data_IF_492519860988
#
_entry.id   IF_492519860988
#
_cell.length_a   1.000
_cell.length_b   1.000
_cell.length_c   1.000
_cell.angle_alpha   90.00
_cell.angle_beta   90.00
_cell.angle_gamma   90.00
#
_symmetry.space_group_name_H-M   'P 1'
#
loop_
_entity.id
_entity.type
_entity.pdbx_description
1 polymer ?
#
# COMPACT_ATOMS: atom_id res chain seq x y z
N UNK A 1 -0.73 -3.95 -27.17
CA UNK A 1 -1.16 -4.80 -25.39
C UNK A 1 -2.22 -5.63 -25.73
N UNK A 2 -1.99 -7.05 -25.67
CA UNK A 2 -3.29 -7.63 -25.96
C UNK A 2 -4.15 -7.82 -24.64
N UNK A 3 -5.93 -8.07 -24.99
CA UNK A 3 -6.71 -7.48 -23.77
C UNK A 3 -6.37 -8.58 -22.31
N UNK A 4 -5.66 -9.92 -22.49
CA UNK A 4 -5.42 -10.89 -21.31
C UNK A 4 -4.20 -10.14 -20.39
N UNK A 5 -3.41 -9.52 -21.02
CA UNK A 5 -2.20 -8.60 -20.59
C UNK A 5 -2.53 -7.54 -19.85
N UNK A 6 -3.47 -6.79 -20.05
CA UNK A 6 -4.44 -5.18 -19.15
C UNK A 6 -5.19 -6.36 -18.24
N UNK A 7 -5.93 -7.95 -18.43
CA UNK A 7 -6.48 -8.44 -16.99
C UNK A 7 -5.81 -8.23 -16.12
N UNK A 8 -4.49 -8.98 -16.43
CA UNK A 8 -3.73 -9.54 -15.49
C UNK A 8 -3.28 -7.53 -14.59
N UNK A 9 -2.88 -6.94 -15.34
CA UNK A 9 -2.33 -5.74 -14.65
C UNK A 9 -3.48 -5.24 -13.86
N UNK A 10 -4.68 -5.04 -14.23
CA UNK A 10 -5.79 -4.60 -13.60
C UNK A 10 -5.85 -5.26 -12.14
N UNK A 11 -5.77 -6.81 -12.32
CA UNK A 11 -5.95 -7.61 -11.07
C UNK A 11 -4.84 -7.41 -10.09
N UNK A 12 -3.35 -7.54 -10.41
CA UNK A 12 -2.33 -7.37 -9.68
C UNK A 12 -2.68 -5.74 -9.06
N UNK A 13 -3.15 -4.63 -9.60
CA UNK A 13 -2.96 -3.58 -9.52
C UNK A 13 -4.21 -3.10 -8.42
N UNK A 14 -5.14 -3.90 -8.95
CA UNK A 14 -5.98 -3.56 -7.49
C UNK A 14 -5.97 -4.73 -6.23
N UNK A 15 -5.32 -5.52 -6.46
CA UNK A 15 -4.44 -6.26 -5.22
C UNK A 15 -3.71 -5.66 -4.36
N UNK A 16 -2.55 -4.87 -5.36
CA UNK A 16 -1.23 -3.81 -4.59
C UNK A 16 -2.67 -2.66 -4.02
N UNK A 17 -3.69 -2.33 -4.54
CA UNK A 17 -4.09 -0.90 -3.81
C UNK A 17 -5.02 -1.67 -2.69
N UNK A 18 -5.42 -2.34 -3.13
CA UNK A 18 -6.28 -2.95 -1.66
C UNK A 18 -5.28 -3.68 -0.64
N UNK A 19 -3.83 -3.92 -0.68
CA UNK A 19 -2.94 -4.12 0.62
C UNK A 19 -1.89 -2.48 0.77
N UNK A 20 -2.29 -1.89 -0.24
CA UNK A 20 -1.66 -0.77 0.18
C UNK A 20 -2.53 -0.03 1.07
N UNK A 21 -3.79 -0.07 0.75
CA UNK A 21 -4.79 0.74 1.85
C UNK A 21 -5.28 0.34 3.07
N UNK A 22 -5.07 -1.42 2.85
CA UNK A 22 -4.98 -2.22 4.38
C UNK A 22 -4.08 -1.74 5.05
N UNK A 23 -2.59 -1.28 4.84
CA UNK A 23 -1.50 -0.76 5.13
C UNK A 23 -1.67 0.76 6.19
N UNK A 24 -2.25 1.63 4.96
CA UNK A 24 -2.52 2.87 5.42
C UNK A 24 -3.82 2.51 6.79
N UNK A 25 -5.19 2.58 6.40
CA UNK A 25 -6.06 2.09 7.53
C UNK A 25 -5.71 1.65 9.09
N UNK A 26 -4.96 0.31 8.48
CA UNK A 26 -4.51 -0.65 10.14
C UNK A 26 -2.85 -0.44 10.42
N UNK A 27 -1.88 1.48 10.23
CA UNK A 27 -1.06 1.26 10.19
C UNK A 27 -0.69 1.85 11.79
N UNK A 28 -1.46 2.31 12.48
CA UNK A 28 -1.79 2.67 13.59
C UNK A 28 -1.38 1.02 14.98
N UNK A 29 -2.25 0.12 14.30
CA UNK A 29 -2.44 -0.69 15.12
C UNK A 29 -1.38 -1.80 14.71
N UNK A 30 -0.83 -1.74 13.49
CA UNK A 30 0.52 -2.05 12.76
C UNK A 30 1.95 -1.98 13.47
N UNK A 31 1.48 -0.72 13.55
CA UNK A 31 2.78 0.19 14.32
C UNK A 31 2.85 -0.48 16.32
N UNK A 32 1.95 -0.10 16.44
CA UNK A 32 1.84 -0.52 18.07
C UNK A 32 2.06 -2.09 18.47
N UNK A 33 1.40 -2.69 17.43
CA UNK A 33 1.89 -4.32 17.48
C UNK A 33 3.61 -4.77 17.52
N UNK A 34 4.44 -3.69 16.65
CA UNK A 34 5.67 -4.12 16.41
C UNK A 34 6.81 -3.38 17.62
N UNK A 35 5.47 -2.65 18.07
CA UNK A 35 6.25 -1.46 19.20
C UNK A 35 6.37 -2.95 20.51
N UNK A 36 4.88 -2.64 20.61
CA UNK A 36 4.88 -4.09 22.11
C UNK A 36 5.50 -5.41 21.74
N UNK A 37 5.79 -5.82 20.60
CA UNK A 37 6.71 -7.07 20.40
C UNK A 37 7.86 -6.99 20.59
N UNK A 38 8.39 -5.30 20.46
CA UNK A 38 9.79 -5.04 20.66
C UNK A 38 9.70 -4.76 22.12
N UNK A 39 9.43 -4.26 22.62
CA UNK A 39 8.75 -3.84 24.03
C UNK A 39 9.14 -5.26 25.30
N UNK A 40 8.40 -6.21 24.47
CA UNK A 40 8.49 -7.77 25.71
C UNK A 40 9.41 -8.30 25.54
N UNK A 41 10.97 -7.66 24.59
CA UNK A 41 12.11 -8.29 24.84
C UNK A 41 12.69 -7.14 25.70
N UNK A 42 12.76 -6.32 26.34
CA UNK A 42 13.60 -5.31 26.90
C UNK A 42 12.79 -4.18 27.49
N UNK A 43 13.25 -3.96 29.42
CA UNK A 43 12.99 -2.76 29.85
C UNK A 43 13.40 -1.82 29.59
N UNK A 44 12.48 -0.87 28.59
CA UNK A 44 12.76 0.26 28.46
C UNK A 44 12.05 1.83 28.61
N UNK A 45 12.56 2.61 29.25
CA UNK A 45 11.89 4.30 29.15
C UNK A 45 10.59 3.65 28.38
N UNK A 46 9.63 4.84 28.97
CA UNK A 46 7.80 4.93 28.25
C UNK A 46 8.60 5.64 26.80
N UNK A 47 9.16 6.71 26.84
CA UNK A 47 9.89 7.81 25.95
C UNK A 47 10.10 7.24 24.63
N UNK A 48 11.01 5.98 24.89
CA UNK A 48 11.76 5.07 23.80
C UNK A 48 10.56 4.66 23.01
N UNK A 49 9.48 4.05 24.06
CA UNK A 49 8.24 2.87 23.40
C UNK A 49 7.71 3.79 22.22
N UNK A 50 7.31 4.93 22.94
CA UNK A 50 6.48 5.90 21.97
C UNK A 50 6.77 6.82 20.56
N UNK A 51 8.53 6.54 20.68
CA UNK A 51 9.16 7.16 19.51
C UNK A 51 9.22 5.94 18.54
N UNK A 52 9.07 5.04 18.59
CA UNK A 52 9.16 3.21 18.32
C UNK A 52 7.84 3.37 17.37
N UNK A 53 6.62 3.54 18.33
CA UNK A 53 5.73 3.29 18.10
C UNK A 53 5.00 4.13 16.55
N UNK A 54 5.08 5.55 17.09
CA UNK A 54 5.52 6.26 16.10
C UNK A 54 6.32 6.24 14.34
N UNK A 55 7.54 6.06 14.80
CA UNK A 55 8.39 5.62 13.90
C UNK A 55 7.70 4.07 13.03
N UNK A 56 7.29 3.18 13.52
CA UNK A 56 6.69 1.97 13.00
C UNK A 56 5.37 2.39 12.33
N UNK A 57 4.61 3.23 12.88
CA UNK A 57 3.53 3.25 12.51
C UNK A 57 3.62 4.34 10.87
N UNK A 58 4.77 5.22 10.95
CA UNK A 58 4.75 6.03 9.43
C UNK A 58 5.10 5.20 9.08
N UNK A 59 6.13 4.39 9.05
CA UNK A 59 6.81 3.16 8.08
C UNK A 59 5.35 2.48 7.18
N UNK A 60 4.84 1.72 8.06
CA UNK A 60 3.45 1.20 7.42
C UNK A 60 2.59 2.38 6.80
N UNK A 61 2.53 3.22 7.16
CA UNK A 61 2.09 4.36 6.43
C UNK A 61 2.40 5.16 4.58
N UNK A 62 3.72 4.81 5.00
CA UNK A 62 4.66 5.40 3.77
C UNK A 62 4.68 3.72 2.86
N UNK A 63 4.79 2.94 3.29
CA UNK A 63 4.87 1.35 2.72
C UNK A 63 3.42 1.52 2.51
N UNK A 64 2.03 1.65 2.57
CA UNK A 64 1.11 1.73 2.25
C UNK A 64 0.20 2.42 1.39
N UNK A 65 1.14 3.64 1.60
CA UNK A 65 1.02 4.78 0.31
C UNK A 65 1.74 4.41 -1.12
N UNK A 66 2.80 4.02 -1.21
CA UNK A 66 3.72 3.80 -2.30
C UNK A 66 2.50 2.37 -3.15
N UNK A 67 1.88 1.57 -2.50
CA UNK A 67 1.85 0.52 -2.81
C UNK A 67 0.32 0.84 -3.53
N UNK A 68 -0.61 1.76 -2.09
CA UNK A 68 -1.93 2.21 -2.53
C UNK A 68 -1.42 2.88 -4.36
N UNK A 69 -0.56 4.12 -4.37
CA UNK A 69 -0.25 4.97 -5.66
C UNK A 69 -0.13 4.10 -6.53
N UNK A 70 0.79 3.21 -6.57
CA UNK A 70 1.50 2.63 -7.34
C UNK A 70 0.38 1.46 -8.16
N UNK A 71 -0.54 0.73 -7.36
CA UNK A 71 -1.67 0.37 -7.78
C UNK A 71 -2.87 1.01 -8.64
N UNK A 72 -2.93 2.17 -8.12
CA UNK A 72 -4.31 3.28 -8.79
C UNK A 72 -3.89 3.64 -9.76
N UNK A 73 -2.03 3.79 -9.74
CA UNK A 73 -1.44 4.00 -11.35
C UNK A 73 -1.56 3.15 -12.34
N UNK A 74 -1.06 1.89 -11.70
CA UNK A 74 -1.08 0.53 -13.09
C UNK A 74 -3.07 0.54 -13.40
N UNK A 75 -3.88 0.63 -12.35
CA UNK A 75 -5.43 0.86 -13.00
C UNK A 75 -5.71 1.58 -14.08
N UNK A 76 -5.18 2.90 -13.54
CA UNK A 76 -5.20 4.66 -14.43
C UNK A 76 -4.59 4.22 -15.78
N UNK A 77 -3.56 3.71 -15.69
CA UNK A 77 -2.83 3.33 -17.20
C UNK A 77 -3.59 2.58 -17.92
N UNK A 78 -4.09 1.73 -17.42
CA UNK A 78 -4.73 0.49 -18.50
C UNK A 78 -5.89 0.82 -18.81
N UNK A 79 -6.57 1.94 -18.19
CA UNK A 79 -8.33 3.16 -18.76
C UNK A 79 -7.40 3.48 -19.75
N UNK A 80 -6.35 4.60 -19.48
CA UNK A 80 -6.11 5.35 -20.39
C UNK A 80 -6.03 4.80 -21.95
N UNK A 81 -5.30 3.52 -22.02
CA UNK A 81 -4.85 2.72 -22.61
C UNK A 81 -5.48 1.78 -23.48
N UNK A 82 -6.91 1.90 -23.23
CA UNK A 82 -8.51 1.26 -23.36
C UNK A 82 -8.93 2.56 -24.31
N UNK A 83 -9.29 3.11 -23.62
CA UNK A 83 -9.83 4.62 -24.33
C UNK A 83 -9.14 4.96 -25.14
N UNK A 84 -8.01 4.79 -25.23
CA UNK A 84 -6.66 5.87 -26.48
C UNK A 84 -7.36 4.45 -27.70
N UNK A 85 -7.01 2.91 -27.79
CA UNK A 85 -7.60 1.74 -28.47
C UNK A 85 -9.08 2.21 -28.79
N UNK A 86 -9.79 2.07 -27.99
CA UNK A 86 -11.29 2.64 -28.71
C UNK A 86 -11.40 3.79 -29.80
N UNK A 87 -10.49 5.22 -29.40
CA UNK A 87 -10.59 6.03 -29.88
C UNK A 87 -10.23 6.26 -31.39
N UNK A 88 -8.89 5.23 -31.20
CA UNK A 88 -8.52 4.71 -32.69
C UNK A 88 -8.87 3.70 -33.58
N UNK A 89 -10.25 3.39 -33.56
CA UNK A 89 -11.31 2.67 -33.78
C UNK A 89 -12.83 3.06 -34.88
N UNK A 90 -12.93 4.39 -34.40
CA UNK A 90 -14.01 5.30 -34.60
C UNK A 90 -13.49 6.66 -35.71
#
# INVERSE_FOLDING_TARGET
MGIGKLKIIIFTGSALAIIGLCFILFSDSLGTSLADGWIAQYDYPPKVYEHKVEANTNKFLVIGGILFATGMSSILFVLYTLMSVKSDKD
#
